data_IF_898318802498
#
_entry.id   IF_898318802498
#
_cell.length_a   1.000
_cell.length_b   1.000
_cell.length_c   1.000
_cell.angle_alpha   90.00
_cell.angle_beta   90.00
_cell.angle_gamma   90.00
#
_symmetry.space_group_name_H-M   'P 1'
#
loop_
_entity.id
_entity.type
_entity.pdbx_description
1 polymer ?
#
# COMPACT_ATOMS: atom_id res chain seq x y z
N UNK A 1 53.62 52.90 -13.46
CA UNK A 1 53.32 51.82 -13.70
C UNK A 1 52.54 50.68 -12.80
N UNK A 2 50.86 50.85 -13.26
CA UNK A 2 50.11 50.09 -12.81
C UNK A 2 50.01 48.81 -13.80
N UNK A 3 50.57 47.72 -13.06
CA UNK A 3 49.57 46.36 -13.36
C UNK A 3 48.21 46.28 -13.51
N UNK A 4 47.28 46.06 -14.21
CA UNK A 4 46.11 45.80 -14.23
C UNK A 4 45.71 43.74 -13.92
N UNK A 5 45.02 43.86 -13.03
CA UNK A 5 44.85 42.07 -12.74
C UNK A 5 43.49 41.83 -13.13
N UNK A 6 43.56 40.98 -13.93
CA UNK A 6 42.01 40.27 -14.29
C UNK A 6 41.25 39.79 -13.68
N UNK A 7 39.52 40.37 -14.10
CA UNK A 7 38.59 39.52 -13.35
C UNK A 7 38.34 38.55 -13.44
N UNK A 8 38.24 37.61 -12.44
CA UNK A 8 38.38 35.82 -12.14
C UNK A 8 36.67 35.81 -12.03
N UNK A 9 35.95 35.39 -13.54
CA UNK A 9 35.00 34.84 -13.76
C UNK A 9 34.40 33.56 -13.24
N UNK A 10 33.98 34.18 -11.71
CA UNK A 10 33.12 32.99 -11.33
C UNK A 10 31.91 32.10 -11.76
N UNK A 11 32.09 31.18 -12.87
CA UNK A 11 31.02 30.17 -13.52
C UNK A 11 30.23 29.82 -11.98
N UNK A 12 29.11 30.23 -11.83
CA UNK A 12 27.88 29.77 -11.01
C UNK A 12 27.50 28.76 -11.83
N UNK A 13 27.81 27.27 -11.46
CA UNK A 13 26.71 26.07 -12.18
C UNK A 13 25.79 25.92 -11.54
N UNK A 14 24.44 26.56 -11.67
CA UNK A 14 23.17 26.43 -11.47
C UNK A 14 23.13 24.81 -11.63
N UNK A 15 23.54 24.01 -10.87
CA UNK A 15 22.32 22.75 -10.44
C UNK A 15 20.94 22.73 -10.87
N UNK A 16 20.32 23.00 -11.89
CA UNK A 16 18.74 22.62 -11.69
C UNK A 16 18.61 20.91 -11.57
N UNK A 17 18.49 20.98 -10.26
CA UNK A 17 18.01 19.03 -10.21
C UNK A 17 16.19 19.51 -10.62
N UNK A 18 16.09 18.74 -12.00
CA UNK A 18 14.94 18.34 -12.23
C UNK A 18 14.60 17.50 -11.28
N UNK A 19 13.93 17.84 -10.34
CA UNK A 19 12.89 16.55 -9.82
C UNK A 19 11.58 16.21 -10.77
N UNK A 20 11.92 14.92 -11.56
CA UNK A 20 10.97 14.04 -12.12
C UNK A 20 9.91 13.95 -11.07
N UNK A 21 8.86 14.24 -10.95
CA UNK A 21 7.94 13.53 -10.55
C UNK A 21 7.31 12.00 -11.03
N UNK A 22 8.47 11.84 -10.65
CA UNK A 22 7.94 9.58 -10.92
C UNK A 22 7.90 9.40 -9.18
N UNK A 23 6.48 8.85 -9.17
CA UNK A 23 6.24 8.38 -7.67
C UNK A 23 6.25 7.19 -7.59
N UNK A 24 7.69 6.62 -8.10
CA UNK A 24 8.34 5.01 -7.72
C UNK A 24 9.52 5.36 -7.03
N UNK A 25 9.81 6.19 -5.65
CA UNK A 25 10.50 6.05 -5.03
C UNK A 25 10.88 4.76 -4.21
N UNK A 26 11.54 4.07 -5.14
CA UNK A 26 12.03 2.71 -4.76
C UNK A 26 11.39 1.93 -3.95
N UNK A 27 10.51 1.51 -4.94
CA UNK A 27 9.67 0.03 -4.52
C UNK A 27 10.04 -1.07 -4.06
N UNK A 28 9.88 -1.73 -3.06
CA UNK A 28 10.82 -2.65 -2.45
C UNK A 28 9.60 -4.29 -2.45
N UNK A 29 9.92 -5.38 -2.38
CA UNK A 29 9.34 -6.12 -2.02
C UNK A 29 9.68 -6.71 -0.53
N UNK A 30 7.91 -7.00 -0.30
CA UNK A 30 7.89 -7.60 1.15
C UNK A 30 7.86 -8.99 1.28
N UNK A 31 9.06 -9.29 1.95
CA UNK A 31 9.00 -10.91 2.67
C UNK A 31 8.17 -11.72 3.29
N UNK A 32 7.30 -12.23 3.20
CA UNK A 32 6.70 -12.73 4.55
C UNK A 32 7.54 -13.63 5.28
N UNK A 33 7.27 -13.12 6.74
CA UNK A 33 8.13 -13.54 8.03
C UNK A 33 8.89 -12.30 8.50
N UNK A 34 9.21 -11.49 7.57
CA UNK A 34 10.18 -10.85 8.09
C UNK A 34 9.46 -9.28 8.95
N UNK A 35 10.19 -8.71 9.96
CA UNK A 35 9.68 -7.94 10.86
C UNK A 35 8.88 -6.92 10.50
N UNK A 36 9.91 -6.15 9.38
CA UNK A 36 8.58 -5.23 8.83
C UNK A 36 7.80 -5.38 7.82
N UNK A 37 7.28 -6.80 7.24
CA UNK A 37 5.92 -7.42 6.70
C UNK A 37 4.86 -7.41 7.35
N UNK A 38 5.35 -8.13 8.81
CA UNK A 38 4.33 -8.27 9.81
C UNK A 38 3.71 -6.90 10.09
N UNK A 39 4.76 -5.58 10.13
CA UNK A 39 4.41 -4.42 10.95
C UNK A 39 3.34 -4.35 10.12
N UNK A 40 3.47 -4.07 8.81
CA UNK A 40 2.91 -3.43 7.48
C UNK A 40 1.42 -4.60 7.59
N UNK A 41 1.58 -5.84 7.38
CA UNK A 41 0.05 -6.44 7.68
C UNK A 41 -0.87 -5.85 8.69
N UNK A 42 -0.05 -5.54 9.86
CA UNK A 42 -1.28 -5.05 11.03
C UNK A 42 -1.52 -3.75 10.55
N UNK A 43 -0.64 -3.09 10.07
CA UNK A 43 -0.97 -1.41 9.83
C UNK A 43 -1.98 -1.47 8.74
N UNK A 44 -1.77 -1.74 7.93
CA UNK A 44 -2.76 -2.12 6.71
C UNK A 44 -4.20 -2.42 7.41
N UNK A 45 -4.00 -3.80 7.80
CA UNK A 45 -5.80 -4.39 8.65
C UNK A 45 -6.09 -3.42 9.28
N UNK A 46 -5.86 -2.81 10.20
CA UNK A 46 -6.20 -1.99 10.89
C UNK A 46 -6.94 -0.80 9.72
N UNK A 47 -6.34 -0.23 9.10
CA UNK A 47 -6.63 0.75 7.76
C UNK A 47 -7.80 0.29 7.22
N UNK A 48 -7.74 -1.16 6.76
CA UNK A 48 -9.13 -1.97 5.78
C UNK A 48 -9.72 -1.73 6.75
N UNK A 49 -9.92 -2.32 8.03
CA UNK A 49 -11.30 -2.69 9.14
C UNK A 49 -11.53 -1.24 9.14
N UNK A 50 -11.06 -0.24 9.32
CA UNK A 50 -12.09 1.02 9.38
C UNK A 50 -12.75 1.20 8.58
N UNK A 51 -11.67 1.64 7.23
CA UNK A 51 -12.54 2.11 6.13
C UNK A 51 -13.49 1.09 5.51
N UNK A 52 -13.37 -0.30 5.34
CA UNK A 52 -14.98 -1.04 5.00
C UNK A 52 -15.36 -0.87 5.92
N UNK A 53 -15.67 -0.99 7.35
CA UNK A 53 -16.94 -0.67 8.35
C UNK A 53 -17.46 1.02 7.93
N UNK A 54 -16.97 1.99 8.06
CA UNK A 54 -17.23 3.26 7.75
C UNK A 54 -17.81 3.33 6.29
N UNK A 55 -17.98 2.65 5.34
CA UNK A 55 -18.46 2.14 3.55
C UNK A 55 -19.62 1.43 4.10
N UNK A 56 -19.63 0.30 4.96
CA UNK A 56 -20.75 -0.96 5.19
C UNK A 56 -22.14 -0.41 6.27
N UNK A 57 -21.21 0.49 6.91
CA UNK A 57 -21.86 0.88 8.17
C UNK A 57 -22.47 -0.02 8.80
N UNK A 58 -21.18 -1.48 9.27
CA UNK A 58 -21.08 -2.44 10.05
C UNK A 58 -20.90 -1.63 11.42
N UNK A 59 -21.00 -2.64 12.70
CA UNK A 59 -21.10 -2.67 13.85
C UNK A 59 -19.16 -2.68 14.23
N UNK A 60 -19.01 -1.57 15.00
CA UNK A 60 -17.53 -1.94 15.58
C UNK A 60 -16.69 -3.57 15.71
N UNK A 61 -15.99 -4.37 15.11
CA UNK A 61 -15.76 -5.36 15.94
C UNK A 61 -16.02 -6.22 14.77
N UNK A 62 -17.09 -6.21 14.24
CA UNK A 62 -17.60 -6.92 13.17
C UNK A 62 -17.12 -7.01 11.99
N UNK A 63 -16.31 -6.38 11.53
CA UNK A 63 -15.37 -6.44 9.91
C UNK A 63 -13.93 -7.11 10.67
N UNK A 64 -13.96 -7.78 9.72
CA UNK A 64 -12.52 -8.76 10.07
C UNK A 64 -11.82 -8.70 8.02
N UNK A 65 -10.16 -8.84 8.42
CA UNK A 65 -9.54 -8.30 7.47
C UNK A 65 -8.23 -9.42 7.63
N UNK A 66 -8.19 -10.01 6.44
CA UNK A 66 -6.83 -10.52 6.31
C UNK A 66 -6.09 -10.10 4.95
N UNK A 67 -4.55 -9.93 5.39
CA UNK A 67 -3.52 -9.06 4.87
C UNK A 67 -2.63 -9.76 4.46
N UNK A 68 -1.74 -9.43 2.94
CA UNK A 68 -0.29 -9.88 2.69
C UNK A 68 -0.20 -8.82 1.99
N UNK A 69 0.79 -7.85 2.88
CA UNK A 69 1.14 -6.57 2.35
C UNK A 69 2.61 -7.68 1.49
N UNK A 70 2.73 -7.25 0.01
CA UNK A 70 3.87 -7.11 -0.74
C UNK A 70 4.90 -6.64 -1.45
N UNK A 71 4.60 -5.42 -0.87
CA UNK A 71 5.56 -4.81 -1.26
C UNK A 71 5.42 -2.72 -0.38
N UNK A 72 6.75 -2.01 -0.51
CA UNK A 72 6.27 -1.04 -0.06
C UNK A 72 7.62 0.04 0.08
N UNK A 73 7.68 1.45 -0.13
CA UNK A 73 8.29 2.19 -0.51
C UNK A 73 8.32 3.12 0.79
N UNK A 74 9.39 3.95 0.97
CA UNK A 74 11.28 4.24 0.20
C UNK A 74 11.59 2.76 0.61
N UNK A 75 12.71 2.27 -1.14
CA UNK A 75 13.74 1.00 -0.64
C UNK A 75 14.58 1.34 0.89
N UNK A 76 15.06 0.14 1.46
CA UNK A 76 15.70 0.30 2.63
C UNK A 76 14.87 1.04 3.76
N UNK A 77 13.75 1.33 3.99
CA UNK A 77 13.09 1.57 5.26
C UNK A 77 12.93 0.02 5.85
N UNK A 78 13.31 0.32 6.94
CA UNK A 78 13.64 -0.77 8.04
C UNK A 78 12.55 -1.23 9.09
N UNK A 79 12.07 -0.28 9.07
CA UNK A 79 10.42 -0.42 10.22
C UNK A 79 9.07 0.65 9.47
N UNK A 80 8.26 -0.03 10.00
CA UNK A 80 7.00 1.02 9.48
C UNK A 80 6.74 2.94 9.59
N UNK A 81 7.50 3.13 10.43
CA UNK A 81 6.88 4.64 10.48
C UNK A 81 8.28 5.09 9.55
N UNK A 82 9.44 4.39 8.55
CA UNK A 82 9.90 4.90 7.86
C UNK A 82 9.29 5.28 6.40
N UNK A 83 7.87 3.99 5.90
CA UNK A 83 7.26 3.79 5.26
C UNK A 83 6.52 5.23 4.82
N UNK A 84 6.44 5.18 3.45
CA UNK A 84 5.31 6.46 2.61
C UNK A 84 4.37 5.87 2.18
N UNK A 85 4.49 4.57 1.34
CA UNK A 85 3.30 3.44 0.69
C UNK A 85 3.67 2.17 1.11
N UNK A 86 2.47 1.25 0.99
CA UNK A 86 2.57 0.07 0.96
C UNK A 86 1.34 -0.53 0.06
N UNK A 87 2.02 -1.57 -0.48
CA UNK A 87 0.87 -2.56 -1.34
C UNK A 87 0.93 -3.55 -0.61
N UNK A 88 -0.63 -4.27 -1.04
CA UNK A 88 -1.18 -5.51 -0.29
C UNK A 88 -2.14 -6.11 -1.31
N UNK A 89 -2.13 -7.06 -0.49
CA UNK A 89 -3.40 -7.96 -1.25
C UNK A 89 -4.42 -8.06 -0.02
N UNK A 90 -5.71 -8.12 0.34
CA UNK A 90 -6.91 -7.94 1.01
C UNK A 90 -7.61 -8.64 1.09
N UNK A 91 -8.10 -9.55 2.17
CA UNK A 91 -10.30 -10.02 1.89
C UNK A 91 -10.44 -9.57 3.17
N UNK A 92 -11.09 -8.93 2.93
CA UNK A 92 -11.90 -8.16 4.25
C UNK A 92 -13.19 -8.65 4.84
N UNK A 93 -13.99 -8.95 5.54
CA UNK A 93 -15.44 -9.37 5.61
C UNK A 93 -16.16 -8.80 6.56
N UNK A 94 -17.41 -8.23 6.64
CA UNK A 94 -18.51 -8.38 7.09
C UNK A 94 -19.90 -9.33 7.31
N UNK A 95 -20.68 -9.35 8.37
CA UNK A 95 -22.00 -10.16 8.67
C UNK A 95 -22.71 -9.85 7.82
N UNK A 96 -23.23 -10.56 6.73
CA UNK A 96 -24.91 -9.96 6.29
C UNK A 96 -25.90 -10.14 7.11
N UNK A 97 -27.02 -9.46 6.56
CA UNK A 97 -28.21 -9.87 7.08
C UNK A 97 -28.60 -11.26 7.73
N UNK A 98 -28.20 -12.54 6.65
CA UNK A 98 -28.16 -13.25 6.95
C UNK A 98 -27.47 -14.35 7.59
N UNK A 99 -26.30 -13.39 8.62
CA UNK A 99 -25.19 -13.87 9.50
C UNK A 99 -24.44 -14.87 8.65
N UNK A 100 -23.92 -14.75 7.61
CA UNK A 100 -23.32 -15.09 6.22
C UNK A 100 -21.83 -13.83 5.85
N UNK A 101 -20.71 -14.56 6.31
CA UNK A 101 -19.68 -13.40 5.99
C UNK A 101 -19.44 -12.70 4.47
N UNK A 102 -20.14 -11.71 4.20
CA UNK A 102 -19.70 -10.73 2.49
C UNK A 102 -18.38 -10.70 2.53
N UNK A 103 -17.72 -11.45 1.85
CA UNK A 103 -16.43 -10.85 1.50
C UNK A 103 -15.78 -10.65 0.30
N UNK A 104 -14.83 -9.24 0.39
CA UNK A 104 -14.42 -8.47 -0.56
C UNK A 104 -12.96 -8.87 -0.93
N UNK A 105 -12.33 -9.10 -2.00
CA UNK A 105 -10.75 -9.19 -2.30
C UNK A 105 -10.59 -8.46 -3.43
N UNK A 106 -9.54 -6.96 -2.43
CA UNK A 106 -9.05 -6.23 -3.44
C UNK A 106 -7.55 -6.21 -2.99
N UNK A 107 -6.72 -5.57 -4.32
CA UNK A 107 -5.27 -5.40 -3.96
C UNK A 107 -5.93 -4.07 -2.96
N UNK A 108 -5.07 -3.28 -2.45
CA UNK A 108 -4.88 -1.63 -2.28
C UNK A 108 -3.41 -1.35 -2.06
N UNK A 109 -3.38 0.20 -2.38
CA UNK A 109 -2.20 1.08 -2.18
C UNK A 109 -2.39 1.55 -1.40
N UNK A 110 -1.60 1.97 -0.23
CA UNK A 110 -2.12 2.97 1.13
C UNK A 110 -0.61 3.75 0.58
N UNK A 111 -0.81 5.19 0.79
CA UNK A 111 -0.27 6.53 1.25
C UNK A 111 -0.02 6.29 2.41
N UNK A 112 1.32 6.57 2.84
CA UNK A 112 0.99 6.85 4.62
C UNK A 112 1.20 8.12 4.51
N UNK A 113 0.78 8.71 5.83
CA UNK A 113 0.97 10.31 6.26
C UNK A 113 0.37 10.77 7.29
N UNK A 114 -0.10 12.14 7.33
CA UNK A 114 -0.95 12.43 8.39
C UNK A 114 -1.88 12.07 8.45
N UNK A 115 -2.32 12.09 7.22
CA UNK A 115 -3.90 10.84 6.85
C UNK A 115 -3.69 9.89 6.04
N UNK A 116 -3.61 8.89 6.39
CA UNK A 116 -3.45 7.50 5.06
C UNK A 116 -4.87 7.60 4.32
N UNK A 117 -4.16 7.62 2.74
CA UNK A 117 -5.22 7.09 1.95
C UNK A 117 -5.17 6.48 1.51
N UNK A 118 -6.19 5.36 1.08
CA UNK A 118 -6.13 4.12 0.22
C UNK A 118 -6.75 4.35 -0.85
N UNK A 119 -6.21 3.48 -1.88
CA UNK A 119 -6.42 3.14 -3.30
C UNK A 119 -6.96 1.76 -3.75
N UNK A 120 -7.76 1.73 -4.43
CA UNK A 120 -8.39 0.39 -4.77
C UNK A 120 -8.61 0.50 -6.09
N UNK A 121 -8.37 0.22 -6.76
CA UNK A 121 -8.71 -0.38 -8.28
C UNK A 121 -10.75 -0.37 -8.26
N UNK A 122 -10.72 0.13 -9.70
CA UNK A 122 -12.48 0.30 -9.76
C UNK A 122 -12.67 -0.92 -10.35
N UNK A 123 -13.87 -1.30 -10.00
CA UNK A 123 -14.17 -2.53 -10.88
C UNK A 123 -14.71 -2.41 -12.38
N UNK A 124 -14.75 -3.37 -12.78
CA UNK A 124 -15.51 -3.27 -14.86
C UNK A 124 -14.48 -2.84 -15.36
N UNK A 125 -14.64 -2.24 -16.72
CA UNK A 125 -13.62 -1.68 -17.60
C UNK A 125 -12.47 -1.09 -17.55
N UNK A 126 -12.06 -0.38 -16.02
CA UNK A 126 -10.72 0.55 -15.65
C UNK A 126 -9.84 -0.44 -14.82
N UNK A 127 -10.44 -1.62 -14.34
CA UNK A 127 -10.02 -2.79 -13.48
C UNK A 127 -8.19 -2.69 -13.83
N UNK A 128 -7.99 -3.08 -15.35
CA UNK A 128 -6.24 -3.42 -15.57
C UNK A 128 -5.69 -2.20 -15.76
N UNK A 129 -6.15 -1.04 -16.03
CA UNK A 129 -5.50 0.23 -15.80
C UNK A 129 -5.25 0.44 -14.58
N UNK A 130 -6.09 0.40 -13.70
CA UNK A 130 -5.88 0.95 -12.54
C UNK A 130 -4.80 0.27 -11.37
N UNK A 131 -4.65 -1.27 -11.96
CA UNK A 131 -3.60 -2.39 -11.78
C UNK A 131 -1.94 -1.46 -11.87
N UNK A 132 -2.32 -1.59 -13.52
CA UNK A 132 -1.01 -0.65 -13.98
C UNK A 132 -0.58 0.42 -13.07
N UNK A 133 -1.49 1.14 -12.81
CA UNK A 133 -1.70 2.39 -12.05
C UNK A 133 -0.69 2.59 -10.73
N UNK A 134 -1.72 2.00 -9.73
CA UNK A 134 -1.57 1.98 -8.64
C UNK A 134 -0.82 1.17 -8.00
N UNK A 135 0.14 -0.30 -8.65
CA UNK A 135 0.60 -0.77 -8.46
C UNK A 135 2.07 -1.20 -9.16
N UNK A 136 3.40 -1.00 -8.32
CA UNK A 136 4.66 -1.21 -9.52
C UNK A 136 5.01 -2.56 -9.54
N UNK A 137 5.89 -3.24 -10.56
CA UNK A 137 6.00 -4.35 -11.35
C UNK A 137 6.72 -5.13 -9.97
N UNK A 138 6.27 -5.82 -8.96
CA UNK A 138 7.24 -6.40 -7.99
C UNK A 138 7.24 -7.92 -8.11
N UNK A 139 6.81 -8.17 -9.43
CA UNK A 139 6.67 -9.93 -9.93
C UNK A 139 4.99 -10.20 -8.70
N UNK A 140 4.32 -9.73 -8.58
CA UNK A 140 3.33 -10.58 -8.17
C UNK A 140 2.13 -9.93 -9.00
N UNK A 141 1.09 -11.37 -9.41
CA UNK A 141 0.00 -11.13 -10.08
C UNK A 141 -1.06 -10.89 -9.57
N UNK A 142 -1.47 -9.44 -9.62
CA UNK A 142 -2.65 -8.96 -9.27
C UNK A 142 -4.24 -9.19 -9.88
N UNK A 143 -3.96 -9.57 -11.48
CA UNK A 143 -4.90 -9.95 -11.96
C UNK A 143 -5.49 -10.79 -11.78
N UNK A 144 -4.66 -11.94 -11.66
CA UNK A 144 -5.43 -13.86 -11.99
C UNK A 144 -5.55 -14.22 -9.85
N UNK A 145 -5.96 -15.27 -10.24
CA UNK A 145 -6.66 -15.61 -8.70
C UNK A 145 -5.24 -15.93 -7.89
N UNK A 146 -5.17 -15.16 -6.59
CA UNK A 146 -4.47 -15.35 -5.50
C UNK A 146 -4.19 -16.98 -4.75
N UNK A 147 -3.28 -17.77 -5.09
CA UNK A 147 -2.99 -18.75 -4.47
C UNK A 147 -2.79 -18.74 -2.83
N UNK A 148 -2.57 -17.50 -2.26
CA UNK A 148 -2.92 -17.35 -0.95
C UNK A 148 -4.47 -16.95 -0.57
N UNK A 149 -5.70 -16.74 -1.40
CA UNK A 149 -6.68 -16.42 -1.03
C UNK A 149 -7.80 -17.64 -0.23
N UNK A 150 -7.46 -18.50 -0.18
CA UNK A 150 -7.97 -19.51 0.79
C UNK A 150 -7.59 -18.96 2.32
N UNK A 151 -6.27 -19.37 2.48
CA UNK A 151 -5.41 -19.02 3.96
C UNK A 151 -5.99 -17.31 4.23
N UNK A 152 -5.99 -16.33 3.33
CA UNK A 152 -6.81 -15.40 4.05
C UNK A 152 -8.02 -15.26 4.12
N UNK A 153 -9.10 -15.74 3.28
CA UNK A 153 -10.06 -16.31 3.46
C UNK A 153 -10.79 -16.85 4.95
N UNK A 154 -10.23 -17.96 5.79
CA UNK A 154 -10.02 -18.66 6.58
C UNK A 154 -9.70 -17.94 7.76
N UNK A 155 -8.45 -16.57 7.47
CA UNK A 155 -8.16 -16.08 8.50
C UNK A 155 -8.57 -15.11 8.51
N UNK A 156 -9.90 -14.50 7.81
CA UNK A 156 -10.82 -13.64 7.90
C UNK A 156 -12.42 -13.74 8.77
N UNK A 157 -12.43 -14.71 7.93
CA UNK A 157 -13.22 -15.97 8.64
C UNK A 157 -13.48 -15.86 10.30
N UNK A 158 -12.22 -16.79 11.12
CA UNK A 158 -11.73 -16.80 12.18
C UNK A 158 -11.69 -16.22 12.86
N UNK A 159 -11.18 -14.48 12.69
CA UNK A 159 -11.10 -13.47 13.31
C UNK A 159 -12.93 -12.47 13.58
N UNK A 160 -13.37 -12.86 12.54
CA UNK A 160 -14.90 -12.05 12.12
C UNK A 160 -15.37 -13.19 13.52
N UNK A 161 -15.03 -14.23 13.48
CA UNK A 161 -15.62 -15.29 14.43
C UNK A 161 -15.43 -15.12 16.05
N UNK A 162 -14.33 -14.87 16.36
CA UNK A 162 -13.62 -13.83 17.60
C UNK A 162 -14.20 -12.66 18.13
N UNK A 163 -14.81 -11.53 17.63
CA UNK A 163 -15.26 -10.09 17.92
C UNK A 163 -16.70 -10.15 17.86
#
# INVERSE_FOLDING_TARGET
MLRALPPLLCAALLLTTLAGCGDDDGAMPLRRGEALTIDADRLVRQLMEIDFKDRTSTEPGRVACSVRAFGAAPEGANNVGQLTTIWAKTVCGAPGPDGMLSLSMVPVKITLGDRPELFVPQDGASYTSDLEKLFPDLGVDLAGEWPEFPDMRAEAEARAAAG
#
